data_IF_974024819421
#
_entry.id   IF_974024819421
#
_cell.length_a   1.000
_cell.length_b   1.000
_cell.length_c   1.000
_cell.angle_alpha   90.00
_cell.angle_beta   90.00
_cell.angle_gamma   90.00
#
_symmetry.space_group_name_H-M   'P 1'
#
loop_
_entity.id
_entity.type
_entity.pdbx_description
1 polymer ?
#
# COMPACT_ATOMS: atom_id res chain seq x y z
N UNK A 1 -4.78 -34.35 12.67
CA UNK A 1 -3.14 -33.53 13.01
C UNK A 1 -1.97 -33.95 12.22
N UNK A 2 -1.81 -33.57 11.42
CA UNK A 2 -0.54 -34.29 10.53
C UNK A 2 -0.09 -32.88 9.81
N UNK A 3 -1.26 -31.60 9.80
CA UNK A 3 -0.72 -30.54 9.78
C UNK A 3 0.80 -29.57 10.50
N UNK A 4 0.33 -30.02 11.75
CA UNK A 4 1.11 -29.27 12.76
C UNK A 4 2.54 -29.25 12.56
N UNK A 5 3.18 -30.18 11.40
CA UNK A 5 4.36 -30.64 10.96
C UNK A 5 4.96 -29.84 9.82
N UNK A 6 4.33 -28.57 9.44
CA UNK A 6 4.55 -27.78 8.22
C UNK A 6 4.83 -28.49 7.42
N UNK A 7 4.90 -29.81 6.80
CA UNK A 7 5.80 -30.86 5.88
C UNK A 7 4.89 -30.39 4.59
N UNK A 8 6.45 -30.34 3.51
CA UNK A 8 5.78 -29.60 2.89
C UNK A 8 4.62 -30.45 1.33
N UNK A 9 5.16 -31.54 1.35
CA UNK A 9 4.47 -32.42 0.80
C UNK A 9 2.87 -33.00 1.02
N UNK A 10 2.85 -32.80 1.97
CA UNK A 10 1.44 -32.69 3.82
C UNK A 10 0.19 -31.63 3.10
N UNK A 11 0.99 -30.49 3.21
CA UNK A 11 0.64 -29.14 2.66
C UNK A 11 0.28 -28.88 1.14
N UNK A 12 1.20 -29.30 0.44
CA UNK A 12 0.84 -29.34 -1.15
C UNK A 12 -0.34 -30.33 -1.62
N UNK A 13 -0.77 -31.79 -0.81
CA UNK A 13 -1.26 -32.85 -1.31
C UNK A 13 -2.62 -32.35 -0.70
N UNK A 14 -2.92 -32.10 0.36
CA UNK A 14 -4.10 -31.23 1.16
C UNK A 14 -4.85 -30.05 0.33
N UNK A 15 -3.63 -29.32 0.09
CA UNK A 15 -4.01 -28.00 -0.96
C UNK A 15 -4.86 -28.57 -2.33
N UNK A 16 -4.07 -29.22 -2.81
CA UNK A 16 -4.86 -30.02 -3.80
C UNK A 16 -6.24 -30.55 -3.76
N UNK A 17 -6.41 -31.37 -2.45
CA UNK A 17 -7.89 -32.23 -1.93
C UNK A 17 -8.61 -31.02 -2.06
N UNK A 18 -8.21 -29.48 -1.51
CA UNK A 18 -9.18 -28.46 -1.20
C UNK A 18 -9.52 -27.74 -2.70
N UNK A 19 -8.34 -27.91 -3.33
CA UNK A 19 -8.64 -27.07 -4.87
C UNK A 19 -9.69 -27.81 -5.53
N UNK A 20 -9.65 -29.32 -5.54
CA UNK A 20 -10.64 -30.63 -6.10
C UNK A 20 -12.07 -30.43 -5.17
N UNK A 21 -12.14 -30.02 -3.97
CA UNK A 21 -13.12 -29.83 -3.15
C UNK A 21 -14.17 -28.84 -3.01
N UNK A 22 -13.31 -27.64 -3.74
CA UNK A 22 -14.04 -26.05 -3.65
C UNK A 22 -14.25 -25.09 -2.19
N UNK A 23 -13.27 -26.00 -1.44
CA UNK A 23 -13.44 -25.54 -0.31
C UNK A 23 -12.46 -24.08 -0.18
N UNK A 24 -12.82 -22.88 -0.18
CA UNK A 24 -11.94 -22.05 -0.31
C UNK A 24 -11.96 -21.55 1.12
N UNK A 25 -12.95 -21.35 2.06
CA UNK A 25 -12.45 -20.99 3.34
C UNK A 25 -11.29 -22.21 4.17
N UNK A 26 -11.45 -23.28 3.97
CA UNK A 26 -10.04 -24.23 4.78
C UNK A 26 -8.73 -23.72 3.70
N UNK A 27 -8.97 -23.76 2.70
CA UNK A 27 -8.19 -23.14 1.85
C UNK A 27 -6.87 -22.39 2.05
N UNK A 28 -8.14 -20.80 2.68
CA UNK A 28 -7.16 -20.00 3.09
C UNK A 28 -6.91 -20.14 4.40
N UNK A 29 -7.51 -20.31 5.38
CA UNK A 29 -7.11 -21.18 6.60
C UNK A 29 -5.58 -22.23 6.50
N UNK A 30 -5.82 -23.28 5.60
CA UNK A 30 -4.17 -23.59 5.30
C UNK A 30 -3.12 -22.57 4.95
N UNK A 31 -3.57 -21.97 3.99
CA UNK A 31 -2.27 -20.99 3.28
C UNK A 31 -2.23 -20.16 4.70
N UNK A 32 -2.96 -19.24 5.98
CA UNK A 32 -2.45 -18.81 6.74
C UNK A 32 -1.14 -19.27 7.36
N UNK A 33 -1.97 -20.73 8.19
CA UNK A 33 -1.65 -21.41 9.07
C UNK A 33 -0.04 -22.48 8.55
N UNK A 34 -0.03 -22.38 7.34
CA UNK A 34 1.47 -23.11 6.58
C UNK A 34 2.21 -22.69 5.29
N UNK A 35 3.20 -22.14 5.86
CA UNK A 35 3.65 -21.44 4.53
C UNK A 35 4.89 -22.15 4.02
N UNK A 36 4.79 -23.96 4.08
CA UNK A 36 5.86 -24.40 3.43
C UNK A 36 5.22 -25.13 2.24
N UNK A 37 4.89 -24.53 1.03
CA UNK A 37 4.30 -25.15 -0.04
C UNK A 37 5.05 -24.46 -1.27
N UNK A 38 4.45 -25.33 -2.36
CA UNK A 38 5.00 -24.64 -3.85
C UNK A 38 3.81 -23.18 -3.69
N UNK A 39 3.59 -22.37 -3.61
CA UNK A 39 2.92 -21.11 -3.97
C UNK A 39 2.91 -20.89 -5.29
N UNK A 40 3.65 -20.87 -6.42
CA UNK A 40 4.04 -20.26 -7.47
C UNK A 40 3.01 -21.38 -8.23
N UNK A 41 3.35 -23.25 -7.97
CA UNK A 41 2.51 -23.76 -8.48
C UNK A 41 1.42 -23.92 -8.53
N UNK A 42 0.64 -23.82 -7.06
CA UNK A 42 -0.46 -24.46 -6.64
C UNK A 42 -1.11 -23.17 -7.33
N UNK A 43 -0.80 -21.85 -7.31
CA UNK A 43 -1.58 -20.38 -7.62
C UNK A 43 -1.85 -20.66 -9.16
N UNK A 44 -1.00 -21.52 -9.81
CA UNK A 44 -1.21 -21.19 -11.46
C UNK A 44 -2.30 -22.27 -11.88
N UNK A 45 -2.03 -23.59 -10.43
CA UNK A 45 -3.62 -24.21 -10.76
C UNK A 45 -4.96 -23.52 -10.65
N UNK A 46 -5.15 -22.92 -9.54
CA UNK A 46 -5.97 -22.50 -9.18
C UNK A 46 -6.58 -20.84 -10.26
N UNK A 47 -5.57 -20.51 -11.01
CA UNK A 47 -5.65 -19.64 -11.72
C UNK A 47 -6.74 -19.75 -13.17
N UNK A 48 -6.95 -20.90 -13.08
CA UNK A 48 -7.58 -22.03 -14.41
C UNK A 48 -9.05 -22.22 -13.89
N UNK A 49 -9.48 -22.13 -12.68
CA UNK A 49 -10.58 -23.11 -12.28
C UNK A 49 -11.82 -21.90 -12.29
N UNK A 50 -13.03 -22.16 -12.94
CA UNK A 50 -13.97 -21.73 -13.16
C UNK A 50 -14.30 -20.60 -12.32
N UNK A 51 -14.83 -20.90 -10.78
CA UNK A 51 -14.93 -20.20 -9.56
C UNK A 51 -13.99 -18.71 -9.71
N UNK A 52 -15.28 -18.03 -8.92
CA UNK A 52 -14.25 -16.40 -8.86
C UNK A 52 -13.54 -16.68 -7.63
N UNK A 53 -14.11 -17.45 -6.47
CA UNK A 53 -13.60 -17.56 -5.67
C UNK A 53 -12.05 -18.27 -4.99
N UNK A 54 -12.17 -18.80 -6.01
CA UNK A 54 -10.59 -19.90 -6.05
C UNK A 54 -9.58 -18.72 -7.11
N UNK A 55 -9.85 -18.09 -7.96
CA UNK A 55 -9.20 -17.26 -8.47
C UNK A 55 -8.62 -15.94 -6.87
N UNK A 56 -9.68 -15.42 -6.58
CA UNK A 56 -9.42 -14.71 -5.45
C UNK A 56 -8.39 -15.51 -4.56
N UNK A 57 -8.63 -16.37 -4.25
CA UNK A 57 -7.28 -17.58 -3.26
C UNK A 57 -6.11 -17.27 -4.05
N UNK A 58 -6.22 -17.52 -5.36
CA UNK A 58 -4.75 -17.76 -6.59
C UNK A 58 -4.03 -16.43 -6.42
N UNK A 59 -4.76 -15.14 -6.18
CA UNK A 59 -4.41 -13.65 -6.25
C UNK A 59 -3.64 -13.06 -4.71
N UNK A 60 -4.47 -13.88 -3.70
CA UNK A 60 -3.65 -13.82 -2.27
C UNK A 60 -2.49 -15.14 -1.84
N UNK A 61 -2.61 -15.95 -2.90
CA UNK A 61 -1.22 -16.39 -2.60
C UNK A 61 -0.24 -16.09 -3.34
N UNK A 62 -0.64 -15.23 -4.71
CA UNK A 62 0.59 -14.44 -5.35
C UNK A 62 0.80 -13.23 -4.69
N UNK A 63 -0.30 -12.92 -4.10
CA UNK A 63 -0.27 -11.78 -2.92
C UNK A 63 1.13 -12.28 -1.66
N UNK A 64 1.29 -13.20 -1.03
CA UNK A 64 2.23 -14.03 -0.33
C UNK A 64 3.27 -14.07 -0.32
N UNK A 65 3.40 -14.82 -2.14
CA UNK A 65 4.12 -14.83 -2.72
C UNK A 65 5.62 -13.36 -3.09
N UNK A 66 4.59 -12.66 -3.07
CA UNK A 66 5.51 -10.97 -3.27
C UNK A 66 5.43 -10.56 -4.79
N UNK A 67 4.38 -11.51 -5.92
CA UNK A 67 4.27 -11.26 -6.96
C UNK A 67 3.30 -10.49 -7.32
N UNK A 68 3.15 -9.46 -6.79
CA UNK A 68 2.47 -8.35 -7.73
C UNK A 68 1.70 -8.30 -8.58
N UNK A 69 2.29 -7.80 -9.70
CA UNK A 69 2.44 -8.21 -11.03
C UNK A 69 1.10 -8.88 -11.54
N UNK A 70 1.21 -10.03 -11.07
CA UNK A 70 0.72 -11.40 -11.72
C UNK A 70 -0.88 -11.14 -11.06
N UNK A 71 -0.88 -11.30 -9.14
CA UNK A 71 -2.02 -10.90 -8.72
C UNK A 71 -2.98 -9.52 -9.48
N UNK A 72 -2.18 -8.60 -9.68
CA UNK A 72 -3.11 -7.85 -10.12
C UNK A 72 -3.61 -7.54 -11.17
N UNK A 73 -3.07 -8.69 -11.83
CA UNK A 73 -3.71 -9.00 -13.81
C UNK A 73 -4.88 -9.46 -13.44
N UNK A 74 -4.57 -10.90 -12.38
CA UNK A 74 -6.03 -11.94 -11.84
C UNK A 74 -6.52 -11.31 -11.43
N UNK A 75 -6.92 -9.99 -10.60
CA UNK A 75 -7.73 -9.25 -9.86
C UNK A 75 -8.44 -8.41 -11.17
N UNK A 76 -7.78 -7.97 -12.26
CA UNK A 76 -8.42 -7.16 -13.13
C UNK A 76 -9.01 -8.04 -13.94
N UNK A 77 -8.72 -9.13 -14.53
CA UNK A 77 -9.59 -10.13 -15.21
C UNK A 77 -11.23 -10.64 -14.63
N UNK A 78 -10.69 -10.53 -13.15
CA UNK A 78 -12.32 -10.70 -12.53
C UNK A 78 -13.05 -9.61 -12.15
N UNK A 79 -12.52 -8.10 -12.31
CA UNK A 79 -12.87 -6.98 -11.98
C UNK A 79 -13.26 -7.17 -10.61
N UNK A 80 -12.23 -7.77 -9.58
CA UNK A 80 -12.36 -7.55 -8.00
C UNK A 80 -11.40 -6.48 -7.82
N UNK A 81 -12.13 -5.08 -7.77
CA UNK A 81 -11.18 -4.00 -7.76
C UNK A 81 -11.04 -3.55 -6.78
N UNK A 82 -11.71 -4.10 -5.33
CA UNK A 82 -11.35 -4.30 -4.08
C UNK A 82 -10.12 -4.41 -3.90
N UNK A 83 -9.20 -5.61 -4.14
CA UNK A 83 -8.33 -6.83 -3.72
C UNK A 83 -7.54 -6.08 -4.87
N UNK A 84 -8.25 -5.19 -6.03
CA UNK A 84 -6.56 -4.56 -6.58
C UNK A 84 -5.98 -3.57 -6.25
N UNK A 85 -6.95 -2.80 -5.52
CA UNK A 85 -6.53 -1.73 -4.12
C UNK A 85 -5.83 -1.93 -3.76
N UNK A 86 -6.04 -2.96 -2.56
CA UNK A 86 -5.28 -3.75 -1.36
C UNK A 86 -4.22 -4.24 -1.77
N UNK A 87 -3.83 -4.69 -2.91
CA UNK A 87 -3.06 -5.36 -2.96
C UNK A 87 -1.37 -4.40 -3.79
N UNK A 88 -2.13 -3.23 -4.52
CA UNK A 88 -1.35 -2.29 -4.71
C UNK A 88 -0.89 -1.40 -3.42
N UNK A 89 -1.73 -1.18 -2.68
CA UNK A 89 -1.09 -0.51 -1.62
C UNK A 89 -0.40 -1.43 -0.46
N UNK A 90 -0.61 -2.72 -0.75
CA UNK A 90 0.54 -2.89 0.14
C UNK A 90 1.89 -3.26 -0.61
N UNK A 91 2.20 -3.79 -1.97
CA UNK A 91 3.11 -3.45 -2.95
C UNK A 91 4.42 -2.59 -2.60
N UNK A 92 3.81 -0.82 -2.09
CA UNK A 92 4.37 -0.26 -1.79
C UNK A 92 5.18 0.48 -3.48
N UNK A 93 4.97 0.25 -4.38
CA UNK A 93 5.15 0.24 -5.60
C UNK A 93 4.45 1.60 -6.26
N UNK A 94 5.28 2.87 -6.48
CA UNK A 94 4.67 3.73 -7.07
C UNK A 94 4.21 3.47 -8.40
N UNK A 95 4.68 3.36 -9.49
CA UNK A 95 4.44 2.61 -10.50
C UNK A 95 3.61 1.43 -10.86
N UNK A 96 3.35 0.85 -9.91
CA UNK A 96 1.90 -0.15 -10.25
C UNK A 96 0.99 0.65 -9.28
N UNK A 97 0.82 1.41 -8.46
CA UNK A 97 -0.53 2.46 -8.48
C UNK A 97 -0.81 3.31 -9.48
N UNK A 98 -0.27 3.70 -10.26
CA UNK A 98 -0.09 4.67 -11.21
C UNK A 98 -0.94 3.99 -12.18
N UNK A 99 -0.48 2.82 -12.62
CA UNK A 99 -1.32 1.92 -14.06
C UNK A 99 -1.96 1.57 -13.85
N UNK A 100 -2.63 1.09 -12.32
CA UNK A 100 -3.41 1.01 -11.81
C UNK A 100 -4.75 1.83 -12.11
N UNK A 101 -4.12 3.26 -11.89
CA UNK A 101 -5.00 4.37 -11.81
C UNK A 101 -5.20 4.66 -12.79
N UNK A 102 -4.63 4.51 -13.96
CA UNK A 102 -4.73 4.74 -15.21
C UNK A 102 -5.91 3.77 -16.25
N UNK A 103 -5.37 2.40 -15.66
CA UNK A 103 -6.21 1.06 -15.90
C UNK A 103 -7.96 1.71 -15.43
N UNK A 104 -8.26 1.97 -14.25
CA UNK A 104 -9.62 2.42 -13.57
C UNK A 104 -10.34 3.72 -14.42
N UNK A 105 -9.70 4.34 -14.79
CA UNK A 105 -9.96 5.60 -16.52
C UNK A 105 -10.06 5.29 -17.30
N UNK A 106 -9.30 3.84 -18.15
CA UNK A 106 -9.91 3.67 -19.19
C UNK A 106 -11.31 2.75 -18.84
N UNK A 107 -11.24 1.74 -17.79
CA UNK A 107 -12.63 1.04 -16.68
C UNK A 107 -13.91 2.55 -17.19
N UNK A 108 -13.69 3.64 -16.92
CA UNK A 108 -14.48 4.56 -16.39
C UNK A 108 -15.33 4.62 -15.82
N UNK A 109 -14.55 3.88 -14.32
CA UNK A 109 -15.80 3.50 -13.28
C UNK A 109 -14.93 4.90 -12.40
N UNK A 110 -15.59 5.90 -11.80
CA UNK A 110 -15.09 7.13 -11.23
C UNK A 110 -15.02 6.81 -9.86
N UNK A 111 -15.80 5.52 -9.17
CA UNK A 111 -16.07 5.28 -7.82
C UNK A 111 -14.44 4.61 -7.36
N UNK A 112 -14.12 3.34 -8.13
CA UNK A 112 -13.14 3.05 -8.17
C UNK A 112 -11.92 3.70 -8.37
N UNK A 113 -11.68 5.15 -9.05
CA UNK A 113 -10.67 6.11 -9.31
C UNK A 113 -10.51 6.72 -8.32
N UNK A 114 -11.71 7.45 -7.13
CA UNK A 114 -11.96 7.64 -5.91
C UNK A 114 -11.17 6.78 -4.86
N UNK A 115 -11.16 5.64 -4.62
CA UNK A 115 -10.91 4.38 -3.77
C UNK A 115 -9.73 4.29 -3.83
N UNK A 116 -9.01 4.29 -4.92
CA UNK A 116 -7.71 4.46 -5.33
C UNK A 116 -7.08 5.04 -4.70
N UNK A 117 -7.24 6.28 -4.73
CA UNK A 117 -6.47 7.46 -4.35
C UNK A 117 -6.65 7.36 -2.64
N UNK A 118 -7.48 7.16 -2.52
CA UNK A 118 -7.81 6.83 -0.75
C UNK A 118 -6.70 5.83 0.05
N UNK A 119 -6.74 4.55 -0.71
CA UNK A 119 -5.87 3.41 -0.45
C UNK A 119 -4.93 3.75 -0.56
N UNK A 120 -4.18 3.87 -1.66
CA UNK A 120 -2.99 4.18 -2.07
C UNK A 120 -2.24 5.50 -1.71
N UNK A 121 -2.78 6.30 -0.52
CA UNK A 121 -2.73 7.58 -0.05
C UNK A 121 -1.07 7.98 -0.23
N UNK A 122 -0.31 7.27 0.52
CA UNK A 122 0.89 7.42 0.64
C UNK A 122 1.57 6.68 -0.44
N UNK A 123 1.06 6.19 -1.86
CA UNK A 123 1.49 5.42 -3.04
C UNK A 123 1.50 6.53 -4.22
N UNK A 124 1.04 7.55 -4.34
CA UNK A 124 0.14 8.39 -5.43
C UNK A 124 1.12 9.65 -5.15
N UNK A 125 1.66 9.95 -6.16
CA UNK A 125 2.22 11.08 -6.23
C UNK A 125 0.56 12.15 -6.72
N UNK A 126 1.07 13.49 -5.73
CA UNK A 126 -0.63 14.50 -5.96
C UNK A 126 -0.50 14.89 -7.37
N UNK A 127 0.78 15.25 -7.72
CA UNK A 127 0.78 15.78 -9.26
C UNK A 127 0.68 14.64 -10.05
N UNK A 128 0.87 13.67 -10.11
CA UNK A 128 0.18 12.63 -11.31
C UNK A 128 -1.54 12.25 -11.20
N UNK A 129 -1.67 12.53 -9.47
CA UNK A 129 -3.01 12.29 -9.13
C UNK A 129 -4.36 13.70 -10.37
N UNK A 130 -3.74 14.73 -10.03
CA UNK A 130 -3.91 15.91 -10.76
C UNK A 130 -4.32 15.85 -11.85
N UNK A 131 -2.91 15.26 -12.61
CA UNK A 131 -2.71 15.30 -14.26
C UNK A 131 -4.05 14.51 -14.64
N UNK A 132 -4.12 13.34 -14.26
CA UNK A 132 -4.99 12.23 -14.25
C UNK A 132 -6.57 12.86 -14.38
N UNK A 133 -6.62 13.24 -13.10
CA UNK A 133 -7.96 13.77 -12.58
C UNK A 133 -7.98 14.77 -13.87
N UNK A 134 -7.64 16.04 -14.12
CA UNK A 134 -7.75 16.95 -14.83
C UNK A 134 -8.09 16.79 -16.33
N UNK A 135 -7.42 15.59 -17.12
CA UNK A 135 -7.33 15.33 -18.17
C UNK A 135 -8.94 14.31 -18.44
N UNK A 136 -9.18 13.55 -17.37
CA UNK A 136 -10.39 13.23 -17.33
C UNK A 136 -11.37 13.55 -17.07
N UNK A 137 -11.38 15.01 -16.70
CA UNK A 137 -12.80 15.62 -16.17
C UNK A 137 -13.29 14.89 -14.58
N UNK A 138 -12.30 14.74 -14.10
CA UNK A 138 -13.12 13.98 -12.89
C UNK A 138 -12.11 14.53 -11.20
N UNK A 139 -12.38 15.85 -11.56
CA UNK A 139 -11.68 16.71 -10.53
C UNK A 139 -12.11 16.67 -9.41
N UNK A 140 -13.36 15.93 -9.11
CA UNK A 140 -14.20 16.65 -8.43
C UNK A 140 -14.55 15.22 -6.88
N UNK A 141 -13.89 14.16 -7.88
CA UNK A 141 -13.46 13.07 -7.05
C UNK A 141 -12.00 12.88 -6.53
N UNK A 142 -11.13 13.86 -7.13
CA UNK A 142 -9.89 13.64 -6.56
C UNK A 142 -9.92 14.81 -5.15
N UNK A 143 -10.93 15.79 -5.24
CA UNK A 143 -10.64 16.97 -4.66
C UNK A 143 -10.78 16.91 -2.95
N UNK A 144 -11.02 15.32 -1.83
CA UNK A 144 -11.04 14.84 -1.07
C UNK A 144 -9.84 14.90 -0.52
N UNK A 145 -8.88 13.67 -1.68
CA UNK A 145 -7.77 13.97 -1.32
C UNK A 145 -6.72 14.75 -1.60
N UNK A 146 -6.92 15.97 -2.45
CA UNK A 146 -6.11 17.01 -2.16
C UNK A 146 -5.84 18.01 -1.36
N UNK A 147 -7.37 17.78 -0.51
CA UNK A 147 -7.36 18.87 0.25
C UNK A 147 -6.76 18.20 1.74
N UNK A 148 -7.04 16.58 1.70
CA UNK A 148 -5.57 15.99 3.03
C UNK A 148 -4.89 16.52 3.09
N UNK A 149 -4.17 16.40 2.21
CA UNK A 149 -2.83 16.66 1.24
C UNK A 149 -2.51 17.72 2.07
N UNK A 150 -3.14 18.83 1.02
CA UNK A 150 -2.56 20.38 1.46
C UNK A 150 -2.65 20.36 2.85
N UNK A 151 -3.85 20.09 3.55
CA UNK A 151 -3.75 20.30 4.87
C UNK A 151 -2.56 19.48 5.79
N UNK A 152 -2.49 18.44 5.77
CA UNK A 152 -1.37 17.52 6.10
C UNK A 152 0.23 18.41 5.70
N UNK A 153 0.47 18.67 4.69
CA UNK A 153 1.49 19.49 4.25
C UNK A 153 1.62 21.25 4.60
N UNK A 154 0.23 22.00 4.73
CA UNK A 154 0.43 23.24 5.67
C UNK A 154 0.70 22.65 7.03
N UNK A 155 0.44 21.58 7.65
CA UNK A 155 0.50 21.60 9.12
C UNK A 155 2.25 20.73 9.35
N UNK A 156 2.37 20.14 8.29
CA UNK A 156 4.15 19.98 8.65
C UNK A 156 5.25 20.96 8.40
N UNK A 157 4.65 22.36 7.50
CA UNK A 157 5.07 23.19 7.17
C UNK A 157 5.14 24.02 8.68
N UNK A 158 3.88 24.33 8.99
CA UNK A 158 3.95 25.03 9.84
C UNK A 158 5.02 24.46 11.65
N UNK A 159 4.98 23.26 11.71
CA UNK A 159 5.71 22.50 12.84
C UNK A 159 6.95 22.60 12.28
N UNK A 160 7.33 22.35 11.56
CA UNK A 160 8.93 22.73 10.90
C UNK A 160 9.49 24.00 10.89
N UNK A 161 8.44 25.36 11.11
CA UNK A 161 9.34 26.54 11.27
C UNK A 161 9.12 26.80 12.32
N UNK A 162 8.20 25.90 13.18
CA UNK A 162 8.10 26.33 14.43
C UNK A 162 9.34 25.94 15.30
N UNK A 163 9.81 24.52 15.09
CA UNK A 163 11.04 24.11 15.14
C UNK A 163 12.54 25.00 15.05
N UNK A 164 12.51 25.21 13.85
CA UNK A 164 13.52 25.73 13.33
C UNK A 164 13.36 27.49 14.16
N UNK A 165 12.01 27.94 14.28
CA UNK A 165 12.39 28.79 15.20
C UNK A 165 12.85 29.04 16.66
N UNK A 166 12.37 28.09 17.00
CA UNK A 166 12.68 27.87 18.61
C UNK A 166 14.45 27.10 18.46
N UNK A 167 14.46 26.48 17.84
CA UNK A 167 16.09 26.18 17.48
C UNK A 167 17.18 27.61 17.17
N UNK A 168 16.47 28.38 16.55
CA UNK A 168 17.06 29.56 16.47
C UNK A 168 16.91 30.26 17.56
N UNK A 169 16.12 30.57 18.23
CA UNK A 169 16.12 31.09 19.55
C UNK A 169 17.09 30.49 20.64
N UNK A 170 16.96 29.12 20.79
CA UNK A 170 17.93 28.58 21.97
C UNK A 170 19.38 28.94 21.29
N UNK A 171 19.77 28.90 20.04
CA UNK A 171 21.25 29.47 19.76
C UNK A 171 21.64 30.79 20.01
N UNK A 172 20.56 31.36 19.82
CA UNK A 172 20.69 33.16 20.07
C UNK A 172 20.64 33.10 21.85
N UNK A 173 19.72 32.42 22.65
CA UNK A 173 20.37 32.48 23.86
C UNK A 173 21.38 32.03 24.53
N UNK A 174 21.63 30.83 24.13
CA UNK A 174 23.25 30.60 24.23
C UNK A 174 24.32 31.24 23.84
N UNK A 175 24.48 32.20 22.84
CA UNK A 175 25.44 32.99 21.81
C UNK A 175 25.34 34.34 22.99
N UNK A 176 24.29 34.71 23.42
CA UNK A 176 23.55 35.69 24.55
C UNK A 176 24.53 35.40 26.05
N UNK A 177 24.41 34.11 26.38
CA UNK A 177 24.82 33.89 28.16
C UNK A 177 26.16 33.48 27.93
N UNK A 178 26.83 33.77 26.49
CA UNK A 178 28.18 33.25 26.46
C UNK A 178 28.56 34.54 26.29
N UNK A 179 28.31 35.51 25.51
CA UNK A 179 28.59 36.83 25.33
C UNK A 179 28.60 37.67 26.88
N UNK A 180 27.04 37.46 27.61
CA UNK A 180 27.34 37.47 29.24
C UNK A 180 28.28 37.65 30.01
N UNK A 181 28.78 35.92 29.84
CA UNK A 181 29.57 35.45 30.67
C UNK A 181 31.43 36.02 30.38
N UNK A 182 31.48 36.12 29.05
CA UNK A 182 32.47 36.82 28.44
C UNK A 182 32.59 38.44 28.64
N UNK A 183 31.60 38.73 29.01
CA UNK A 183 31.58 40.28 29.92
C UNK A 183 31.79 40.52 31.22
N UNK A 184 31.47 39.57 31.73
CA UNK A 184 31.81 39.07 33.22
C UNK A 184 33.19 39.39 33.41
N UNK A 185 33.56 38.26 33.19
CA UNK A 185 35.34 37.99 32.65
C UNK A 185 35.81 38.83 32.76
N UNK A 186 35.96 40.09 31.49
CA UNK A 186 36.96 41.10 31.06
C UNK A 186 36.42 42.34 32.38
N UNK A 187 35.48 42.66 32.87
CA UNK A 187 35.15 43.30 33.96
C UNK A 187 35.91 42.99 35.55
N UNK A 188 36.29 41.56 35.95
CA UNK A 188 36.77 41.61 37.07
C UNK A 188 38.24 40.69 36.75
N UNK A 189 39.23 41.29 35.84
CA UNK A 189 40.63 41.19 35.48
C UNK A 189 40.93 42.68 35.08
#
# INVERSE_FOLDING_TARGET
AVQSNNVSAVNEALNEIYAEEEDYDRLRESIDLHDSFDQIGLAQKIEKHELVEMRRVAAYIYKKAGRWKQSIALSKKDNMYKDCMETASQSGDHDLAEQLLVYFIEQGKKECFATCLFVCYDLIRPDVALELAWINNMIDFAFPYLLQFIREYSGKVDELIKDKLEAQKEVKAKEQEEKDVMSQQNMYA
#
